data_IF_185526789564
#
_entry.id   IF_185526789564
#
_cell.length_a   1.000
_cell.length_b   1.000
_cell.length_c   1.000
_cell.angle_alpha   90.00
_cell.angle_beta   90.00
_cell.angle_gamma   90.00
#
_symmetry.space_group_name_H-M   'P 1'
#
loop_
_entity.id
_entity.type
_entity.pdbx_description
1 polymer ?
#
# COMPACT_ATOMS: atom_id res chain seq x y z
N UNK A 1 13.27 27.05 13.36
CA UNK A 1 13.54 25.70 13.30
C UNK A 1 13.67 25.15 11.71
N UNK A 2 14.32 24.76 11.59
CA UNK A 2 14.78 24.41 10.03
C UNK A 2 14.56 23.08 10.05
N UNK A 3 13.92 23.56 8.75
CA UNK A 3 13.50 22.37 7.39
C UNK A 3 14.82 21.90 7.19
N UNK A 4 14.97 20.53 7.05
CA UNK A 4 16.58 19.85 6.24
C UNK A 4 15.96 19.55 4.96
N UNK A 5 16.53 20.19 4.01
CA UNK A 5 16.29 19.74 3.04
C UNK A 5 17.62 18.97 2.36
N UNK A 6 16.76 17.68 1.43
CA UNK A 6 17.27 17.23 0.87
C UNK A 6 18.19 17.08 -0.83
N UNK A 7 19.42 17.04 -1.56
CA UNK A 7 19.95 17.70 -2.19
C UNK A 7 19.90 16.34 -3.51
N UNK A 8 19.66 16.55 -4.50
CA UNK A 8 19.44 15.76 -5.61
C UNK A 8 19.78 16.25 -7.06
N UNK A 9 21.04 15.78 -7.30
CA UNK A 9 21.70 15.56 -8.81
C UNK A 9 22.06 14.77 -9.29
N UNK A 10 22.46 14.72 -10.93
CA UNK A 10 21.40 13.80 -11.86
C UNK A 10 22.13 12.62 -12.77
N UNK A 11 22.07 12.25 -13.71
CA UNK A 11 22.62 11.47 -14.69
C UNK A 11 22.78 10.20 -14.39
N UNK A 12 22.04 9.20 -15.34
CA UNK A 12 22.45 8.36 -16.64
C UNK A 12 21.82 8.19 -17.31
N UNK A 13 21.95 8.53 -18.63
CA UNK A 13 21.64 7.64 -19.75
C UNK A 13 22.31 6.86 -20.17
N UNK A 14 21.21 5.89 -20.93
CA UNK A 14 22.09 4.75 -22.04
C UNK A 14 22.41 3.11 -21.30
N UNK A 15 21.60 2.30 -21.33
CA UNK A 15 22.02 1.42 -23.02
C UNK A 15 20.91 -0.04 -22.76
N UNK A 16 20.16 0.14 -24.22
CA UNK A 16 19.88 -1.00 -24.96
C UNK A 16 20.64 -2.09 -25.42
N UNK A 17 20.29 -3.46 -25.07
CA UNK A 17 19.97 -3.99 -26.12
C UNK A 17 19.03 -5.25 -26.37
N UNK A 18 18.79 -5.03 -27.77
CA UNK A 18 17.70 -6.62 -28.31
C UNK A 18 17.78 -7.52 -28.28
N UNK A 19 16.89 -8.72 -28.11
CA UNK A 19 16.85 -10.13 -27.60
C UNK A 19 16.83 -10.86 -29.47
N UNK A 20 17.69 -12.12 -29.06
CA UNK A 20 17.97 -13.67 -29.23
C UNK A 20 16.58 -14.52 -29.44
N UNK A 21 15.77 -14.37 -30.06
CA UNK A 21 15.09 -15.49 -30.34
C UNK A 21 15.63 -17.46 -30.58
N UNK A 22 15.55 -18.15 -29.79
CA UNK A 22 15.59 -19.82 -30.26
C UNK A 22 14.11 -20.06 -30.23
N UNK A 23 13.51 -21.15 -31.66
CA UNK A 23 12.75 -22.02 -31.79
C UNK A 23 12.30 -23.06 -31.04
N UNK A 24 10.91 -23.45 -31.07
CA UNK A 24 10.67 -24.72 -31.88
C UNK A 24 10.79 -26.16 -30.97
N UNK A 25 9.90 -26.10 -29.82
CA UNK A 25 9.58 -27.68 -28.86
C UNK A 25 8.45 -27.97 -29.35
N UNK A 26 8.26 -29.02 -29.91
CA UNK A 26 7.10 -29.80 -30.27
C UNK A 26 5.46 -30.35 -29.40
N UNK A 27 4.84 -29.42 -29.08
CA UNK A 27 3.40 -29.72 -28.12
C UNK A 27 3.01 -31.62 -28.75
N UNK A 28 3.10 -32.14 -27.42
CA UNK A 28 2.68 -33.68 -27.38
C UNK A 28 0.92 -33.34 -26.62
N UNK A 29 -0.05 -33.08 -27.25
CA UNK A 29 -1.61 -33.42 -26.67
C UNK A 29 -1.43 -34.66 -25.96
N UNK A 30 -2.35 -35.17 -25.07
CA UNK A 30 -2.68 -36.27 -24.75
C UNK A 30 -4.44 -35.40 -24.00
N UNK A 31 -5.57 -36.33 -23.54
CA UNK A 31 -6.38 -36.21 -24.24
C UNK A 31 -7.30 -35.84 -22.98
N UNK A 32 -8.18 -35.11 -22.66
CA UNK A 32 -8.59 -34.47 -21.94
C UNK A 32 -9.61 -35.45 -21.17
N UNK A 33 -10.05 -35.05 -19.67
CA UNK A 33 -10.72 -35.34 -18.89
C UNK A 33 -11.20 -34.34 -18.36
N UNK A 34 -12.18 -33.91 -17.87
CA UNK A 34 -12.94 -33.09 -17.03
C UNK A 34 -12.51 -32.14 -16.18
N UNK A 35 -12.01 -31.23 -16.57
CA UNK A 35 -11.68 -30.18 -14.79
C UNK A 35 -12.84 -29.42 -15.24
N UNK A 36 -13.67 -28.52 -13.97
CA UNK A 36 -14.44 -27.64 -13.83
C UNK A 36 -13.70 -26.27 -14.60
N UNK A 37 -14.54 -25.18 -15.11
CA UNK A 37 -13.57 -24.00 -16.03
C UNK A 37 -12.82 -23.49 -14.45
N UNK A 38 -11.45 -23.74 -15.23
CA UNK A 38 -10.67 -22.81 -14.40
C UNK A 38 -10.43 -21.22 -15.20
N UNK A 39 -10.46 -20.39 -14.55
CA UNK A 39 -10.51 -18.77 -14.29
C UNK A 39 -9.82 -18.60 -15.26
N UNK A 40 -10.25 -18.77 -16.66
CA UNK A 40 -9.82 -18.04 -17.84
C UNK A 40 -8.57 -16.94 -17.72
N UNK A 41 -7.16 -17.04 -18.06
CA UNK A 41 -6.35 -15.98 -18.17
C UNK A 41 -6.63 -14.94 -18.88
N UNK A 42 -7.07 -13.82 -17.90
CA UNK A 42 -7.28 -12.42 -18.90
C UNK A 42 -8.87 -12.07 -17.96
N UNK A 43 -9.77 -12.90 -17.58
CA UNK A 43 -10.85 -12.03 -16.57
C UNK A 43 -10.37 -10.78 -15.74
N UNK A 44 -10.73 -9.51 -16.17
CA UNK A 44 -10.68 -8.24 -15.50
C UNK A 44 -11.48 -8.49 -14.15
N UNK A 45 -11.29 -8.64 -13.28
CA UNK A 45 -11.95 -8.77 -12.30
C UNK A 45 -11.82 -6.80 -11.75
N UNK A 46 -13.13 -6.47 -11.14
CA UNK A 46 -12.91 -5.16 -10.65
C UNK A 46 -12.60 -5.42 -8.83
N UNK A 47 -11.82 -4.18 -8.42
CA UNK A 47 -12.06 -4.12 -6.52
C UNK A 47 -13.26 -4.12 -5.95
N UNK A 48 -13.56 -4.70 -5.12
CA UNK A 48 -14.64 -4.51 -4.06
C UNK A 48 -14.74 -3.48 -3.20
N UNK A 49 -15.28 -2.47 -3.25
CA UNK A 49 -15.22 -1.07 -2.78
C UNK A 49 -16.53 -1.69 -1.22
N UNK A 50 -15.37 -1.23 -0.44
CA UNK A 50 -16.36 -1.47 1.08
C UNK A 50 -16.43 -0.19 1.36
N UNK A 51 -18.18 -0.31 2.56
CA UNK A 51 -18.59 0.67 2.59
C UNK A 51 -17.85 1.26 3.96
N UNK A 52 -17.69 2.44 4.77
CA UNK A 52 -16.82 3.57 5.79
C UNK A 52 -17.42 2.42 6.90
N UNK A 53 -16.15 1.81 7.43
CA UNK A 53 -16.10 1.31 8.89
C UNK A 53 -15.97 1.83 9.96
N UNK A 54 -16.31 1.44 11.24
CA UNK A 54 -15.98 2.44 12.41
C UNK A 54 -14.46 2.52 12.40
N UNK A 55 -14.17 3.23 13.16
CA UNK A 55 -12.35 3.46 13.57
C UNK A 55 -12.63 4.15 14.92
N UNK A 56 -12.37 3.06 15.80
CA UNK A 56 -12.27 3.47 17.59
C UNK A 56 -11.20 4.06 17.90
N UNK A 57 -11.21 5.50 18.06
CA UNK A 57 -10.19 6.24 18.88
C UNK A 57 -9.79 6.04 20.44
N UNK A 58 -8.72 5.46 20.38
CA UNK A 58 -7.90 4.82 21.54
C UNK A 58 -7.42 6.25 21.81
N UNK A 59 -7.34 6.55 23.05
CA UNK A 59 -5.66 7.47 23.64
C UNK A 59 -4.92 6.59 23.99
N UNK A 60 -3.85 6.96 22.48
CA UNK A 60 -2.73 6.30 22.41
C UNK A 60 -1.86 6.96 21.95
N UNK A 61 -0.36 6.82 22.21
CA UNK A 61 0.88 7.69 21.73
C UNK A 61 0.97 8.13 20.51
N UNK A 62 1.30 9.24 19.88
CA UNK A 62 1.20 9.86 18.67
C UNK A 62 2.03 8.77 17.82
N UNK A 63 1.99 8.98 15.93
CA UNK A 63 3.12 7.76 15.61
C UNK A 63 4.39 8.76 15.68
N UNK A 64 4.61 9.85 16.13
CA UNK A 64 5.73 10.99 16.04
C UNK A 64 6.67 10.24 17.43
N UNK A 65 5.60 10.08 18.62
CA UNK A 65 6.07 9.50 19.88
C UNK A 65 6.87 8.09 19.92
N UNK A 66 5.61 7.38 18.83
CA UNK A 66 6.35 6.11 18.79
C UNK A 66 7.31 6.35 18.32
N UNK A 67 7.49 6.68 16.88
CA UNK A 67 8.70 6.95 16.34
C UNK A 67 10.00 6.81 16.78
N UNK A 68 9.93 7.83 17.70
CA UNK A 68 10.90 8.34 18.72
C UNK A 68 10.98 7.19 20.33
N UNK A 69 10.52 6.45 20.09
CA UNK A 69 10.38 5.44 20.87
C UNK A 69 11.37 4.00 20.28
N UNK A 70 10.94 3.98 19.10
CA UNK A 70 12.13 3.24 18.11
C UNK A 70 13.72 3.03 18.67
N UNK A 71 14.45 4.69 18.93
CA UNK A 71 15.36 4.36 19.46
C UNK A 71 16.14 5.15 17.67
N UNK A 72 17.27 5.89 17.73
CA UNK A 72 18.29 6.55 16.27
C UNK A 72 18.71 5.04 16.04
N UNK A 73 18.98 3.88 16.57
CA UNK A 73 19.71 3.07 15.68
C UNK A 73 18.73 2.09 15.09
N UNK A 74 17.50 1.74 15.27
CA UNK A 74 16.75 1.21 14.49
C UNK A 74 15.88 2.28 13.63
N UNK A 75 15.86 3.15 13.21
CA UNK A 75 15.63 4.29 12.48
C UNK A 75 16.35 4.79 11.34
N UNK A 76 17.85 4.65 11.47
CA UNK A 76 18.97 4.89 10.67
C UNK A 76 18.55 3.18 9.98
N UNK A 77 18.45 2.16 10.78
CA UNK A 77 18.44 0.81 9.97
C UNK A 77 17.32 1.04 9.00
N UNK A 78 15.84 1.26 9.27
CA UNK A 78 14.83 1.17 8.29
C UNK A 78 15.02 2.36 7.39
N UNK A 79 15.91 3.67 7.79
CA UNK A 79 16.11 4.90 6.45
C UNK A 79 17.12 3.69 5.91
N UNK A 80 18.32 3.50 5.92
CA UNK A 80 19.26 2.99 5.33
C UNK A 80 19.06 1.39 4.10
N UNK A 81 17.42 0.75 4.72
CA UNK A 81 16.88 -0.18 3.95
C UNK A 81 15.61 0.50 3.14
N UNK A 82 15.47 1.33 3.45
CA UNK A 82 14.10 1.99 2.37
C UNK A 82 14.74 3.06 1.84
N UNK A 83 15.85 3.71 1.99
CA UNK A 83 16.52 4.66 0.43
C UNK A 83 15.88 6.19 1.40
N UNK A 84 15.44 6.97 0.53
CA UNK A 84 14.69 8.61 1.06
C UNK A 84 13.33 7.51 1.61
N UNK A 85 12.55 8.16 2.94
CA UNK A 85 11.53 7.78 3.41
C UNK A 85 10.59 8.97 2.55
N UNK A 86 9.94 7.77 2.10
CA UNK A 86 8.58 9.34 1.21
C UNK A 86 7.66 9.03 2.07
N UNK A 87 7.09 7.87 2.99
CA UNK A 87 5.84 7.89 3.93
C UNK A 87 6.10 6.97 5.19
N UNK A 88 5.82 6.93 6.17
CA UNK A 88 6.04 6.26 7.34
C UNK A 88 4.73 6.27 8.41
N UNK A 89 4.71 5.52 9.15
CA UNK A 89 3.83 5.64 10.50
C UNK A 89 4.37 4.78 11.57
N UNK A 90 4.04 5.04 12.79
CA UNK A 90 4.68 4.14 13.87
C UNK A 90 3.55 4.12 15.01
N UNK A 91 3.34 3.01 15.65
CA UNK A 91 2.20 2.42 16.38
C UNK A 91 2.77 1.49 17.65
N UNK A 92 2.39 1.70 18.87
CA UNK A 92 2.16 0.41 19.69
C UNK A 92 1.39 -0.81 19.00
N UNK A 93 2.08 -2.09 19.11
CA UNK A 93 1.88 -3.20 19.06
C UNK A 93 1.10 -3.86 20.32
N UNK A 94 0.21 -4.91 20.65
CA UNK A 94 -0.52 -5.49 21.36
C UNK A 94 0.66 -5.78 23.15
N UNK A 95 1.30 -5.50 22.57
CA UNK A 95 2.24 -5.48 23.73
C UNK A 95 2.67 -4.18 24.74
N UNK A 96 2.34 -3.43 24.02
CA UNK A 96 2.47 -1.83 24.52
C UNK A 96 4.24 -1.32 23.66
N UNK A 97 4.98 -2.20 22.40
CA UNK A 97 5.75 -1.88 22.27
C UNK A 97 6.17 -1.09 20.84
N UNK A 98 6.80 0.20 20.87
CA UNK A 98 6.63 0.52 19.17
C UNK A 98 7.25 -0.56 17.96
N UNK A 99 6.09 -0.43 17.12
CA UNK A 99 6.68 -1.07 15.57
C UNK A 99 6.57 0.07 14.55
N UNK A 100 7.39 -0.08 13.64
CA UNK A 100 6.50 1.02 12.48
C UNK A 100 6.73 0.26 10.65
N UNK A 101 6.48 0.90 10.13
CA UNK A 101 6.31 0.63 8.42
C UNK A 101 6.86 2.15 7.83
N UNK A 102 7.88 1.82 6.80
CA UNK A 102 8.62 2.92 6.36
C UNK A 102 8.35 2.65 5.09
N UNK A 103 7.79 3.43 3.80
CA UNK A 103 8.22 2.95 2.47
C UNK A 103 9.46 4.09 2.03
N UNK A 104 9.85 3.46 0.68
CA UNK A 104 11.06 3.88 0.34
C UNK A 104 11.13 3.87 -0.86
N UNK A 105 11.97 4.28 -2.20
CA UNK A 105 11.78 3.46 -3.07
C UNK A 105 12.51 2.39 -3.33
N UNK A 106 13.54 2.14 -2.31
CA UNK A 106 14.23 1.03 -2.28
C UNK A 106 13.48 -0.49 -1.63
N UNK A 107 12.14 0.07 -1.25
CA UNK A 107 11.69 -0.74 0.02
C UNK A 107 10.55 -0.56 0.33
N UNK A 108 9.41 -1.41 0.94
CA UNK A 108 8.79 -1.13 2.40
C UNK A 108 9.30 -1.67 3.42
N UNK A 109 10.14 -1.10 4.45
CA UNK A 109 10.41 -2.01 5.23
C UNK A 109 9.77 -1.74 6.77
N UNK A 110 9.83 -2.83 7.76
CA UNK A 110 8.39 -3.08 8.88
C UNK A 110 10.32 -3.24 9.69
N UNK A 111 9.54 -2.55 11.26
CA UNK A 111 10.29 -2.94 12.31
C UNK A 111 9.25 -3.35 13.39
N UNK A 112 9.43 -4.65 13.42
CA UNK A 112 9.24 -5.30 14.63
C UNK A 112 9.48 -5.63 15.82
N UNK A 113 9.04 -5.30 17.20
CA UNK A 113 9.40 -5.59 18.68
C UNK A 113 9.63 -7.20 18.41
N UNK A 114 10.56 -7.91 18.80
CA UNK A 114 11.22 -9.16 19.17
C UNK A 114 11.65 -8.99 20.73
N UNK A 115 11.79 -10.13 21.20
CA UNK A 115 12.86 -10.62 22.61
C UNK A 115 13.60 -11.85 21.99
N UNK A 116 14.62 -10.98 22.25
CA UNK A 116 16.04 -12.19 21.98
C UNK A 116 16.99 -11.98 22.96
N UNK A 117 17.30 -13.15 23.25
CA UNK A 117 18.14 -13.99 24.37
C UNK A 117 17.62 -12.90 25.59
N UNK A 118 16.40 -12.83 26.14
CA UNK A 118 15.55 -12.30 27.07
C UNK A 118 15.58 -10.49 27.31
N UNK A 119 16.39 -10.08 26.12
CA UNK A 119 16.28 -8.66 25.57
C UNK A 119 15.39 -7.87 24.91
N UNK A 120 14.68 -6.84 24.79
CA UNK A 120 14.01 -6.18 23.83
C UNK A 120 14.77 -6.19 22.33
N UNK A 121 14.50 -5.65 21.69
CA UNK A 121 15.16 -5.78 20.61
C UNK A 121 14.31 -5.24 19.59
N UNK A 122 14.56 -5.09 17.77
CA UNK A 122 13.74 -5.07 16.92
C UNK A 122 14.55 -5.27 15.80
N UNK A 123 13.43 -6.43 15.26
CA UNK A 123 13.32 -7.38 13.89
C UNK A 123 13.06 -5.83 12.74
N UNK A 124 14.40 -5.75 12.13
CA UNK A 124 13.56 -4.96 10.21
C UNK A 124 14.16 -5.78 9.21
N UNK A 125 12.62 -6.13 8.66
CA UNK A 125 12.55 -6.88 7.34
C UNK A 125 12.53 -5.61 6.30
N UNK A 126 12.80 -5.88 5.57
CA UNK A 126 12.71 -5.59 3.75
C UNK A 126 11.92 -6.18 3.11
N UNK A 127 10.74 -5.65 2.34
CA UNK A 127 10.26 -6.03 1.32
C UNK A 127 11.01 -5.18 0.07
N UNK A 128 11.98 -6.00 -0.84
CA UNK A 128 12.36 -4.95 -1.76
C UNK A 128 11.50 -5.19 -3.22
N UNK A 129 11.28 -3.90 -3.06
CA UNK A 129 11.04 -3.11 -4.74
C UNK A 129 11.50 -3.24 -6.05
N UNK A 130 11.31 -3.09 -7.02
CA UNK A 130 11.52 -2.86 -8.42
C UNK A 130 12.23 -1.68 -8.19
N UNK A 131 13.68 -1.91 -8.49
CA UNK A 131 14.04 -0.15 -9.00
C UNK A 131 13.62 0.98 -9.68
N UNK A 132 12.98 2.37 -9.88
CA UNK A 132 12.65 3.02 -10.72
C UNK A 132 10.74 2.49 -10.53
N UNK A 133 10.32 1.03 -10.24
CA UNK A 133 9.04 1.36 -11.04
C UNK A 133 8.34 1.70 -9.56
N UNK A 134 8.63 2.13 -8.92
CA UNK A 134 7.54 3.01 -7.68
C UNK A 134 6.73 4.43 -8.52
N UNK A 135 5.23 4.02 -8.73
CA UNK A 135 4.81 4.91 -9.02
C UNK A 135 3.84 5.47 -7.98
N UNK A 136 3.47 6.67 -8.05
CA UNK A 136 2.94 7.88 -7.23
C UNK A 136 1.44 8.51 -7.56
N UNK A 137 0.41 8.27 -6.97
CA UNK A 137 -1.20 9.15 -7.89
C UNK A 137 -1.81 9.96 -6.25
N UNK A 138 -1.69 10.68 -6.74
CA UNK A 138 -2.80 12.02 -5.70
C UNK A 138 -4.32 12.00 -5.94
N UNK A 139 -4.86 12.39 -4.84
CA UNK A 139 -6.15 12.04 -4.82
C UNK A 139 -6.80 13.37 -3.87
N UNK A 140 -7.20 14.03 -4.68
CA UNK A 140 -8.37 15.29 -3.72
C UNK A 140 -9.87 15.28 -4.08
N UNK A 141 -10.63 15.04 -3.11
CA UNK A 141 -12.19 14.97 -2.87
C UNK A 141 -12.62 16.77 -3.19
N UNK A 142 -11.79 17.59 -2.83
CA UNK A 142 -12.44 18.96 -3.56
C UNK A 142 -12.32 19.49 -4.69
N UNK A 143 -11.39 19.07 -5.84
CA UNK A 143 -11.24 19.14 -6.83
C UNK A 143 -12.08 18.25 -8.01
N UNK A 144 -13.14 18.57 -8.06
CA UNK A 144 -14.01 17.68 -9.08
C UNK A 144 -13.19 17.17 -9.74
N UNK A 145 -12.62 15.37 -10.19
CA UNK A 145 -11.90 15.16 -11.16
C UNK A 145 -12.06 15.70 -12.76
N UNK A 146 -10.84 16.35 -13.23
CA UNK A 146 -11.10 16.70 -14.32
C UNK A 146 -10.98 15.42 -15.09
N UNK A 147 -12.42 15.18 -15.37
CA UNK A 147 -12.87 14.12 -16.03
C UNK A 147 -11.70 13.28 -17.24
N UNK A 148 -11.80 11.96 -17.77
CA UNK A 148 -11.55 11.57 -18.97
C UNK A 148 -13.34 11.63 -19.88
N UNK A 149 -13.80 12.39 -20.80
CA UNK A 149 -14.63 12.69 -21.26
C UNK A 149 -15.27 11.07 -21.75
N UNK A 150 -15.37 10.13 -21.06
CA UNK A 150 -16.68 9.14 -21.15
C UNK A 150 -17.38 9.70 -22.15
N UNK A 151 -17.12 9.17 -23.31
CA UNK A 151 -18.41 8.79 -24.39
C UNK A 151 -19.66 8.14 -23.66
N UNK A 152 -21.05 8.69 -23.33
CA UNK A 152 -21.55 8.35 -22.89
C UNK A 152 -22.13 7.13 -24.35
N UNK A 153 -22.24 5.49 -23.81
CA UNK A 153 -22.29 4.98 -25.07
C UNK A 153 -22.11 3.42 -24.39
N UNK A 154 -22.35 2.93 -23.01
CA UNK A 154 -22.97 1.71 -23.13
C UNK A 154 -23.64 1.53 -21.65
N UNK A 155 -25.04 0.92 -22.28
CA UNK A 155 -26.19 -0.05 -21.40
C UNK A 155 -25.15 -0.68 -21.78
N UNK A 156 -24.98 -2.28 -20.68
CA UNK A 156 -24.30 -3.63 -20.61
C UNK A 156 -23.84 -3.81 -19.17
N UNK A 157 -24.70 -3.68 -18.16
CA UNK A 157 -24.44 -3.96 -17.38
C UNK A 157 -23.68 -5.51 -17.14
N UNK A 158 -21.95 -5.39 -17.37
CA UNK A 158 -20.97 -6.62 -17.51
C UNK A 158 -20.67 -6.20 -15.66
N UNK A 159 -21.52 -6.56 -14.24
CA UNK A 159 -20.30 -6.44 -13.20
C UNK A 159 -19.55 -7.78 -13.70
N UNK A 160 -18.21 -7.01 -13.45
CA UNK A 160 -17.21 -7.66 -13.29
C UNK A 160 -17.05 -8.63 -12.34
N UNK A 161 -16.33 -10.11 -12.03
CA UNK A 161 -16.30 -10.28 -10.85
C UNK A 161 -15.49 -9.87 -9.90
N UNK A 162 -16.12 -9.65 -8.61
CA UNK A 162 -15.34 -8.96 -7.45
C UNK A 162 -14.57 -10.08 -6.78
N UNK A 163 -13.32 -10.12 -6.58
CA UNK A 163 -12.08 -11.24 -5.82
C UNK A 163 -12.01 -10.45 -4.54
N UNK A 164 -12.44 -11.49 -3.73
CA UNK A 164 -11.96 -11.33 -2.36
C UNK A 164 -10.65 -11.07 -1.89
N UNK A 165 -9.70 -10.42 -1.48
CA UNK A 165 -8.20 -10.13 -1.27
C UNK A 165 -7.96 -11.38 0.42
N UNK A 166 -9.16 -11.27 0.78
CA UNK A 166 -9.10 -12.16 1.98
C UNK A 166 -8.45 -11.47 3.19
N UNK A 167 -8.66 -10.12 3.24
CA UNK A 167 -8.54 -9.26 4.40
C UNK A 167 -9.49 -9.57 5.30
N UNK A 168 -9.22 -9.30 6.44
CA UNK A 168 -9.68 -9.49 7.62
C UNK A 168 -10.78 -7.91 7.49
N UNK A 169 -11.65 -8.29 8.79
CA UNK A 169 -12.72 -7.23 9.09
C UNK A 169 -12.37 -5.76 9.42
N UNK A 170 -11.24 -5.96 10.06
CA UNK A 170 -10.84 -4.57 10.74
C UNK A 170 -10.26 -3.99 9.65
N UNK A 171 -9.13 -4.36 8.87
CA UNK A 171 -8.35 -3.79 7.86
C UNK A 171 -9.88 -3.47 6.46
N UNK A 172 -10.70 -4.14 6.27
CA UNK A 172 -11.80 -3.69 5.22
C UNK A 172 -12.37 -2.60 5.79
N UNK A 173 -12.22 -2.48 6.88
CA UNK A 173 -13.29 -1.72 7.64
C UNK A 173 -12.43 0.00 7.78
N UNK A 174 -10.89 -0.11 7.89
CA UNK A 174 -10.04 0.81 7.59
C UNK A 174 -10.01 1.08 5.99
N UNK A 175 -10.05 0.19 4.98
CA UNK A 175 -10.14 0.40 3.92
C UNK A 175 -11.04 0.92 3.02
N UNK A 176 -12.24 0.66 3.68
CA UNK A 176 -13.99 1.54 3.73
C UNK A 176 -13.61 2.80 3.79
N UNK A 177 -13.29 3.27 4.45
CA UNK A 177 -12.98 5.13 4.99
C UNK A 177 -12.43 5.82 3.95
N UNK A 178 -11.43 4.90 2.90
CA UNK A 178 -11.08 5.72 1.79
C UNK A 178 -12.03 5.88 0.64
N UNK A 179 -11.76 6.99 0.06
CA UNK A 179 -12.45 7.30 -1.04
C UNK A 179 -12.77 5.98 -2.28
N UNK A 180 -13.74 5.78 -3.42
CA UNK A 180 -13.65 4.54 -3.97
C UNK A 180 -12.54 4.40 -4.82
N UNK A 181 -12.07 5.59 -5.84
CA UNK A 181 -10.78 5.38 -6.63
C UNK A 181 -10.09 5.26 -5.74
N UNK A 182 -9.61 5.58 -4.34
CA UNK A 182 -8.35 4.87 -3.46
C UNK A 182 -8.42 3.23 -3.37
N UNK A 183 -9.67 3.09 -2.79
CA UNK A 183 -10.18 1.92 -2.31
C UNK A 183 -9.72 0.80 -4.06
N UNK A 184 -9.90 1.34 -5.12
CA UNK A 184 -9.84 0.35 -6.17
C UNK A 184 -8.00 0.55 -6.71
N UNK A 185 -7.52 1.99 -6.42
CA UNK A 185 -6.14 2.38 -6.69
C UNK A 185 -5.35 0.57 -5.74
N UNK A 186 -5.34 0.53 -4.55
CA UNK A 186 -5.01 -0.25 -3.52
C UNK A 186 -5.00 -1.81 -3.47
N UNK A 187 -6.53 -1.71 -3.90
CA UNK A 187 -6.69 -3.58 -4.39
C UNK A 187 -5.98 -4.08 -5.62
N UNK A 188 -6.69 -3.27 -6.47
CA UNK A 188 -6.18 -3.59 -8.18
C UNK A 188 -5.21 -4.33 -8.48
N UNK A 189 -4.11 -3.94 -8.19
CA UNK A 189 -2.80 -4.88 -8.26
C UNK A 189 -2.52 -6.62 -7.53
N UNK A 190 -3.24 -6.80 -6.97
CA UNK A 190 -3.59 -8.00 -6.19
C UNK A 190 -4.91 -8.94 -6.76
N UNK A 191 -5.71 -8.13 -7.89
CA UNK A 191 -6.97 -8.65 -8.69
C UNK A 191 -6.23 -9.78 -9.54
N UNK A 192 -5.17 -9.54 -9.63
CA UNK A 192 -4.72 -10.14 -11.17
C UNK A 192 -3.49 -11.04 -11.22
N UNK A 193 -3.35 -12.54 -11.61
CA UNK A 193 -2.36 -13.15 -11.05
C UNK A 193 -2.32 -13.83 -9.83
N UNK A 194 -1.29 -14.61 -9.58
CA UNK A 194 -1.02 -15.65 -8.60
C UNK A 194 -0.28 -14.60 -7.09
N UNK A 195 -0.98 -13.87 -6.95
CA UNK A 195 -0.60 -12.70 -6.03
C UNK A 195 -1.07 -13.63 -5.07
N UNK A 196 -0.62 -14.11 -3.64
CA UNK A 196 -1.00 -14.93 -2.60
C UNK A 196 -0.23 -14.36 -1.57
N UNK A 197 -1.37 -14.36 -0.18
CA UNK A 197 -0.81 -13.90 1.06
C UNK A 197 -0.96 -12.48 1.31
N UNK A 198 -1.67 -11.79 1.01
CA UNK A 198 -2.29 -9.98 1.09
C UNK A 198 -1.92 -10.02 2.28
N UNK A 199 -1.14 -9.48 2.84
CA UNK A 199 -0.92 -8.87 4.37
C UNK A 199 -1.03 -7.10 4.38
N UNK A 200 -1.81 -6.72 5.33
CA UNK A 200 -2.42 -5.14 5.68
C UNK A 200 -1.66 -4.81 6.34
N UNK A 201 -0.62 -3.66 6.68
CA UNK A 201 -0.48 -3.05 7.57
C UNK A 201 -1.31 -1.30 7.82
N UNK A 202 -1.81 -0.80 8.48
CA UNK A 202 -2.39 0.41 8.96
C UNK A 202 -2.46 0.70 10.20
N UNK A 203 -2.88 1.92 10.19
CA UNK A 203 -2.91 2.82 11.22
C UNK A 203 -3.79 4.23 10.98
N UNK A 204 -4.44 4.83 11.89
CA UNK A 204 -4.77 6.12 12.07
C UNK A 204 -5.16 6.83 13.26
N UNK A 205 -4.88 8.14 13.29
CA UNK A 205 -4.96 8.96 14.16
C UNK A 205 -6.13 9.95 13.91
N UNK A 206 -6.80 10.61 14.78
CA UNK A 206 -7.97 12.08 14.94
C UNK A 206 -7.09 12.53 15.73
N UNK A 207 -7.19 13.87 15.44
CA UNK A 207 -6.51 15.30 15.93
C UNK A 207 -8.01 16.22 15.83
N UNK A 208 -8.33 16.87 17.06
CA UNK A 208 -9.41 17.41 16.90
C UNK A 208 -8.57 19.24 17.22
N UNK A 209 -9.02 19.55 16.24
CA UNK A 209 -8.53 21.24 15.99
C UNK A 209 -10.31 22.45 16.71
N UNK A 210 -9.81 23.38 17.14
CA UNK A 210 -11.27 24.47 17.41
C UNK A 210 -11.96 24.56 16.04
N UNK A 211 -11.48 24.40 14.91
CA UNK A 211 -12.38 24.39 13.77
C UNK A 211 -12.73 23.42 12.90
N UNK A 212 -12.05 22.13 13.39
CA UNK A 212 -12.17 21.10 12.24
C UNK A 212 -12.01 19.64 13.20
N UNK A 213 -11.63 18.84 12.48
CA UNK A 213 -11.19 17.45 13.09
C UNK A 213 -10.25 16.79 11.64
N UNK A 214 -9.05 16.35 12.13
CA UNK A 214 -7.79 15.57 10.86
C UNK A 214 -8.25 14.38 11.69
N UNK A 215 -8.75 13.09 10.74
CA UNK A 215 -8.23 11.91 10.56
C UNK A 215 -7.36 11.68 9.44
N UNK A 216 -5.96 11.08 10.54
CA UNK A 216 -5.01 11.03 9.61
C UNK A 216 -5.26 8.93 9.46
N UNK A 217 -5.00 8.75 7.95
CA UNK A 217 -5.22 7.11 7.85
C UNK A 217 -3.98 7.07 6.90
N UNK A 218 -3.13 5.31 7.25
CA UNK A 218 -2.05 5.04 6.37
C UNK A 218 -2.43 3.90 6.21
N UNK A 219 -2.42 2.69 5.28
CA UNK A 219 -2.98 1.73 4.81
C UNK A 219 -1.85 1.18 3.78
N UNK A 220 -1.43 -0.04 3.92
CA UNK A 220 -0.41 -0.53 3.14
C UNK A 220 -0.80 -2.15 3.03
N UNK A 221 -1.02 -2.37 1.75
CA UNK A 221 -1.09 -3.85 0.98
C UNK A 221 0.14 -4.42 0.92
N UNK A 222 0.72 -5.61 1.08
CA UNK A 222 1.83 -6.12 0.56
C UNK A 222 1.41 -7.93 0.44
N UNK A 223 2.17 -8.11 -0.94
CA UNK A 223 2.23 -9.90 -1.02
C UNK A 223 3.56 -10.01 -2.17
N UNK A 224 3.65 -11.33 -2.19
CA UNK A 224 5.00 -11.67 -2.88
C UNK A 224 5.42 -10.86 -4.34
N UNK A 225 4.43 -9.81 -4.39
CA UNK A 225 4.51 -9.58 -6.01
C UNK A 225 3.95 -7.78 -6.00
N UNK A 226 3.28 -7.13 -5.39
CA UNK A 226 3.01 -6.30 -5.35
C UNK A 226 2.84 -5.43 -4.03
N UNK A 227 3.51 -4.05 -4.42
CA UNK A 227 2.93 -3.55 -2.76
C UNK A 227 2.24 -2.38 -3.03
N UNK A 228 0.81 -1.85 -2.34
CA UNK A 228 0.25 -0.72 -2.41
C UNK A 228 0.58 0.08 -1.60
N UNK A 229 0.22 1.21 -1.16
CA UNK A 229 0.46 2.18 -0.27
C UNK A 229 -0.52 3.46 0.39
N UNK A 230 -1.02 3.51 0.78
CA UNK A 230 -1.96 5.12 0.96
C UNK A 230 -1.81 5.50 2.12
N UNK A 231 -1.55 7.29 1.82
CA UNK A 231 -1.28 7.92 3.09
C UNK A 231 -2.95 8.97 2.96
N UNK A 232 -3.25 9.53 3.39
CA UNK A 232 -4.42 10.79 3.62
C UNK A 232 -4.83 11.24 4.65
N UNK A 233 -5.27 12.47 4.87
CA UNK A 233 -5.80 13.30 5.67
C UNK A 233 -7.44 13.06 5.50
N UNK A 234 -8.22 12.81 6.21
CA UNK A 234 -9.29 13.88 5.85
C UNK A 234 -9.95 14.43 6.93
N UNK A 235 -10.60 15.69 6.03
CA UNK A 235 -10.70 17.15 6.97
C UNK A 235 -12.26 17.27 7.01
N UNK A 236 -12.49 17.20 8.31
CA UNK A 236 -13.71 17.42 8.46
C UNK A 236 -14.08 18.72 9.46
N UNK A 237 -15.03 19.75 8.86
CA UNK A 237 -15.45 20.64 9.00
C UNK A 237 -16.52 20.92 10.72
N UNK A 238 -15.66 21.72 11.56
CA UNK A 238 -16.69 21.95 12.82
C UNK A 238 -18.53 21.96 12.38
N UNK A 239 -19.02 20.62 13.15
CA UNK A 239 -20.43 21.26 12.94
C UNK A 239 -20.89 20.89 11.37
N UNK A 240 -20.16 19.98 10.76
CA UNK A 240 -20.39 19.65 9.25
C UNK A 240 -20.98 18.03 9.61
N UNK A 241 -21.48 17.47 8.29
CA UNK A 241 -22.09 16.04 8.13
C UNK A 241 -20.58 15.07 7.86
N UNK A 242 -20.01 14.13 8.02
CA UNK A 242 -18.96 13.40 7.92
C UNK A 242 -18.91 13.15 6.09
N UNK A 243 -20.35 13.56 5.44
CA UNK A 243 -19.86 13.93 3.97
C UNK A 243 -19.49 15.01 3.59
N UNK A 244 -19.40 15.98 4.02
CA UNK A 244 -18.68 17.36 3.86
C UNK A 244 -17.13 17.47 4.09
N UNK A 245 -16.51 16.38 4.78
CA UNK A 245 -15.19 16.04 4.91
C UNK A 245 -15.07 15.97 3.23
N UNK A 246 -13.29 16.18 3.37
CA UNK A 246 -12.82 15.96 1.88
C UNK A 246 -11.88 15.21 2.32
N UNK A 247 -11.23 14.61 1.49
CA UNK A 247 -9.85 13.81 1.60
C UNK A 247 -8.58 14.36 0.31
N UNK A 248 -7.35 14.23 1.20
CA UNK A 248 -6.12 14.70 0.30
C UNK A 248 -5.44 12.97 0.50
N UNK A 249 -5.13 12.80 -0.44
CA UNK A 249 -4.22 11.21 -0.30
C UNK A 249 -3.43 11.24 -1.46
N UNK A 250 -2.06 10.42 -0.97
CA UNK A 250 -1.17 9.62 -1.82
C UNK A 250 -1.02 8.34 -1.64
N UNK A 251 -1.16 8.26 -3.18
CA UNK A 251 -1.40 6.41 -3.21
C UNK A 251 0.12 5.85 -4.05
N UNK A 252 0.82 5.03 -3.84
CA UNK A 252 1.73 4.32 -4.18
C UNK A 252 1.60 2.59 -4.62
N UNK A 253 2.10 2.71 -5.72
CA UNK A 253 2.65 1.11 -6.30
C UNK A 253 3.64 0.96 -6.58
N UNK A 254 4.19 -0.58 -6.34
CA UNK A 254 5.23 -1.13 -6.98
C UNK A 254 5.64 -1.93 -6.55
N UNK A 255 5.80 -2.80 -8.35
CA UNK A 255 6.25 -4.19 -8.03
C UNK A 255 6.81 -4.62 -6.94
N UNK A 256 6.85 -5.87 -6.30
CA UNK A 256 8.30 -6.33 -5.41
C UNK A 256 9.32 -7.04 -6.11
N UNK A 257 10.59 -7.20 -6.23
CA UNK A 257 11.84 -7.60 -7.05
C UNK A 257 11.49 -9.59 -5.86
N UNK A 258 11.00 -10.01 -7.33
CA UNK A 258 10.90 -11.64 -6.74
C UNK A 258 11.96 -11.96 -6.08
N UNK A 259 12.05 -12.71 -4.58
CA UNK A 259 13.00 -13.86 -4.22
C UNK A 259 14.13 -14.40 -5.54
N UNK A 260 15.34 -13.69 -6.09
CA UNK A 260 16.38 -14.65 -6.66
C UNK A 260 16.25 -15.56 -5.85
N UNK A 261 16.82 -16.79 -6.48
CA UNK A 261 17.32 -17.83 -5.52
C UNK A 261 18.16 -17.69 -4.68
N UNK A 262 17.70 -18.01 -3.39
CA UNK A 262 18.57 -17.55 -1.85
C UNK A 262 19.98 -18.71 -2.69
N UNK A 263 20.94 -17.96 -3.36
CA UNK A 263 22.39 -18.39 -3.20
C UNK A 263 22.95 -18.07 -1.80
N UNK A 264 23.51 -19.05 -1.15
CA UNK A 264 24.11 -19.90 -1.04
C UNK A 264 25.88 -19.39 -0.97
#
# INVERSE_FOLDING_TARGET
MARAEIPGNPDRERARPVPRQVPGQVRRELPARGGLPAPRRGEEAAARIHPPGELPLEDVPTREECWDMLGPEVRARLQAKAGTILEWWARLDRTGRPRAVVLGPDGLCKATPITRHGRQAHLVHRLQLEPGALRRQSFDTRTPAAGPRTRAGSRGGSTLPTVDLGLDAETTAVLGNFPPAVQDFLQRPFLHGDSHGVVSDWDYQEETEFTHRHLSVLLALSADRNVTFASGIRILPRGRSPQDGYWEVECYHAPVRGRGPAGA
#
